data_IF_373603815549
#
_entry.id   IF_373603815549
#
_cell.length_a   1.000
_cell.length_b   1.000
_cell.length_c   1.000
_cell.angle_alpha   90.00
_cell.angle_beta   90.00
_cell.angle_gamma   90.00
#
_symmetry.space_group_name_H-M   'P 1'
#
loop_
_entity.id
_entity.type
_entity.pdbx_description
1 polymer ?
#
# COMPACT_ATOMS: atom_id res chain seq x y z
N UNK A 1 5.52 -9.39 -25.01
CA UNK A 1 5.05 -8.44 -25.58
C UNK A 1 3.61 -8.15 -26.16
N UNK A 2 2.66 -7.56 -25.61
CA UNK A 2 1.04 -7.94 -26.04
C UNK A 2 0.78 -6.31 -26.52
N UNK A 3 0.39 -6.54 -28.11
CA UNK A 3 0.21 -5.16 -28.79
C UNK A 3 -1.85 -5.26 -28.51
N UNK A 4 -2.18 -3.75 -28.49
CA UNK A 4 -3.57 -4.10 -27.81
C UNK A 4 -4.07 -2.36 -29.08
N UNK A 5 -5.67 -2.39 -29.45
CA UNK A 5 -6.19 -1.63 -30.63
C UNK A 5 -6.80 -0.96 -29.67
N UNK A 6 -6.63 0.57 -29.77
CA UNK A 6 -7.77 0.97 -29.03
C UNK A 6 -9.21 1.38 -30.03
N UNK A 7 -10.15 1.18 -29.09
CA UNK A 7 -11.53 1.26 -29.90
C UNK A 7 -11.93 2.34 -30.11
N UNK A 8 -12.85 2.80 -31.39
CA UNK A 8 -13.33 3.76 -31.65
C UNK A 8 -13.79 4.98 -30.67
N UNK A 9 -13.89 4.32 -29.10
CA UNK A 9 -14.21 5.22 -28.00
C UNK A 9 -13.10 4.78 -27.61
N UNK A 10 -11.98 5.07 -27.91
CA UNK A 10 -10.57 5.50 -27.20
C UNK A 10 -10.42 4.34 -25.90
N UNK A 11 -11.00 3.39 -25.96
CA UNK A 11 -10.75 2.41 -24.83
C UNK A 11 -9.73 1.25 -25.25
N UNK A 12 -8.54 0.48 -24.77
CA UNK A 12 -8.07 -0.53 -24.90
C UNK A 12 -8.86 -1.55 -23.70
N UNK A 13 -8.54 -2.84 -23.71
CA UNK A 13 -9.18 -4.13 -23.63
C UNK A 13 -7.97 -5.00 -22.88
N UNK A 14 -8.02 -5.49 -21.68
CA UNK A 14 -7.11 -6.30 -21.10
C UNK A 14 -7.26 -7.44 -20.76
N UNK A 15 -7.22 -8.32 -21.66
CA UNK A 15 -7.05 -9.75 -21.17
C UNK A 15 -6.31 -10.50 -20.10
N UNK A 16 -7.15 -11.34 -19.66
CA UNK A 16 -7.05 -12.22 -18.38
C UNK A 16 -5.98 -12.40 -18.05
N UNK A 17 -4.90 -12.77 -18.66
CA UNK A 17 -3.22 -12.43 -18.24
C UNK A 17 -2.73 -11.52 -17.68
N UNK A 18 -3.28 -10.48 -18.15
CA UNK A 18 -2.44 -8.56 -18.03
C UNK A 18 -3.57 -8.56 -16.92
N UNK A 19 -4.79 -8.60 -16.58
CA UNK A 19 -5.93 -8.44 -15.50
C UNK A 19 -5.02 -8.95 -14.20
N UNK A 20 -4.76 -10.48 -14.59
CA UNK A 20 -3.81 -11.25 -13.46
C UNK A 20 -2.75 -10.32 -12.81
N UNK A 21 -1.78 -9.99 -13.22
CA UNK A 21 -0.65 -10.00 -13.73
C UNK A 21 -0.99 -8.44 -13.00
N UNK A 22 -1.72 -7.47 -13.03
CA UNK A 22 -1.79 -6.53 -11.99
C UNK A 22 -3.03 -6.77 -10.78
N UNK A 23 -3.12 -7.73 -10.15
CA UNK A 23 -3.90 -7.97 -9.51
C UNK A 23 -5.61 -7.46 -9.11
N UNK A 24 -6.14 -7.50 -10.59
CA UNK A 24 -6.92 -6.93 -10.36
C UNK A 24 -8.71 -7.66 -11.25
N UNK A 25 -9.62 -7.69 -10.45
CA UNK A 25 -10.79 -8.01 -11.29
C UNK A 25 -11.86 -7.00 -11.73
N UNK A 26 -13.04 -7.77 -12.22
CA UNK A 26 -14.21 -6.66 -12.39
C UNK A 26 -14.46 -6.07 -11.41
N UNK A 27 -15.01 -4.42 -11.44
CA UNK A 27 -15.11 -4.24 -10.55
C UNK A 27 -14.10 -3.38 -9.76
N UNK A 28 -12.92 -3.69 -9.83
CA UNK A 28 -11.71 -2.86 -9.24
C UNK A 28 -11.23 -1.48 -10.00
N UNK A 29 -10.52 -0.32 -9.69
CA UNK A 29 -10.19 0.86 -10.33
C UNK A 29 -8.76 0.61 -10.53
N UNK A 30 -8.14 1.06 -11.69
CA UNK A 30 -6.65 1.18 -12.08
C UNK A 30 -6.56 2.84 -12.09
N UNK A 31 -5.41 2.68 -11.66
CA UNK A 31 -4.72 4.38 -11.93
C UNK A 31 -3.96 3.99 -12.79
N UNK A 32 -3.62 5.45 -13.85
CA UNK A 32 -2.98 5.64 -15.18
C UNK A 32 -2.26 6.48 -15.05
N UNK A 33 -1.01 6.58 -14.52
CA UNK A 33 0.16 8.08 -14.33
C UNK A 33 1.01 7.61 -15.85
N UNK A 34 1.43 9.28 -16.09
CA UNK A 34 2.38 9.25 -17.26
C UNK A 34 3.40 9.44 -16.70
N UNK A 35 4.51 8.50 -17.35
CA UNK A 35 5.84 8.35 -17.08
C UNK A 35 7.06 9.37 -17.83
N UNK A 36 6.67 9.81 -19.03
CA UNK A 36 7.19 10.22 -19.98
C UNK A 36 6.63 10.38 -21.20
N UNK A 37 7.50 11.02 -22.22
CA UNK A 37 6.82 11.00 -23.24
C UNK A 37 6.37 9.86 -23.89
N UNK A 38 4.84 9.82 -24.15
CA UNK A 38 4.18 8.69 -25.15
C UNK A 38 4.08 7.69 -24.32
N UNK A 39 4.26 7.63 -22.67
CA UNK A 39 4.43 6.44 -21.42
C UNK A 39 3.47 6.65 -20.69
N UNK A 40 2.74 5.35 -20.44
CA UNK A 40 1.65 5.56 -19.46
C UNK A 40 2.02 4.46 -18.79
N UNK A 41 1.93 4.54 -16.85
CA UNK A 41 2.00 3.16 -15.97
C UNK A 41 0.23 3.12 -15.98
N UNK A 42 0.10 1.56 -15.32
CA UNK A 42 -1.07 1.27 -15.39
C UNK A 42 -0.91 0.58 -13.81
N UNK A 43 -1.50 0.89 -13.07
CA UNK A 43 -1.40 -0.28 -11.55
C UNK A 43 -2.72 -0.02 -10.82
N UNK A 44 -2.71 -1.42 -10.13
CA UNK A 44 -4.26 -1.43 -9.61
C UNK A 44 -4.71 -0.18 -8.61
N UNK A 45 -5.28 0.24 -8.61
CA UNK A 45 -5.59 1.58 -7.27
C UNK A 45 -5.77 0.58 -6.38
N UNK A 46 -5.21 1.37 -4.92
CA UNK A 46 -5.12 -0.02 -3.71
C UNK A 46 -6.69 0.30 -3.30
N UNK A 47 -7.35 -0.90 -3.06
CA UNK A 47 -8.26 -0.98 -2.17
C UNK A 47 -7.88 -0.36 -0.90
N UNK A 48 -8.02 0.68 -0.36
CA UNK A 48 -8.02 1.33 0.74
C UNK A 48 -8.74 0.36 1.94
N UNK A 49 -8.24 -0.74 2.50
CA UNK A 49 -8.48 -1.82 3.35
C UNK A 49 -8.27 -1.63 4.33
N UNK A 50 -9.04 -0.86 5.15
CA UNK A 50 -8.68 -0.36 6.79
C UNK A 50 -8.34 1.43 7.07
N UNK A 51 -8.66 2.09 7.83
CA UNK A 51 -8.15 2.90 8.07
C UNK A 51 -7.21 3.41 9.37
N UNK A 52 -6.29 4.33 9.44
CA UNK A 52 -5.66 4.33 10.27
C UNK A 52 -5.78 4.07 12.24
N UNK A 53 -7.40 4.05 12.04
CA UNK A 53 -7.80 4.39 13.35
C UNK A 53 -8.47 2.71 13.49
N UNK A 54 -8.65 2.15 12.46
CA UNK A 54 -8.15 0.53 12.53
C UNK A 54 -7.25 0.09 13.44
N UNK A 55 -6.17 0.55 13.69
CA UNK A 55 -5.21 0.21 14.38
C UNK A 55 -5.20 0.73 15.77
N UNK A 56 -6.05 1.50 15.96
CA UNK A 56 -5.75 2.48 17.16
C UNK A 56 -6.20 1.10 18.49
N UNK A 57 -5.26 0.99 19.24
CA UNK A 57 -5.54 0.22 20.16
C UNK A 57 -5.35 -1.35 20.23
N UNK A 58 -4.39 -1.56 19.30
CA UNK A 58 -3.75 -3.25 18.49
C UNK A 58 -2.84 -3.57 19.62
N UNK A 59 -2.29 -2.52 20.36
CA UNK A 59 -0.86 -2.86 21.16
C UNK A 59 -1.02 -2.07 22.71
N UNK A 60 -2.76 -2.72 22.80
CA UNK A 60 -2.67 -1.80 24.08
C UNK A 60 -3.16 -2.82 24.97
N UNK A 61 -2.57 -3.15 26.37
CA UNK A 61 -2.67 -4.28 27.39
C UNK A 61 -3.25 -3.33 28.76
N UNK A 62 -4.46 -3.85 28.85
CA UNK A 62 -4.89 -3.13 30.21
C UNK A 62 -4.07 -3.57 31.30
N UNK A 63 -3.84 -4.51 31.55
CA UNK A 63 -2.38 -4.75 32.89
C UNK A 63 -0.62 -4.56 32.49
N UNK A 64 -0.45 -3.90 31.45
CA UNK A 64 0.78 -3.33 31.45
C UNK A 64 0.82 -1.49 31.84
N UNK A 65 1.56 -1.61 32.53
CA UNK A 65 1.94 -0.03 33.60
C UNK A 65 2.15 0.69 32.51
N UNK A 66 1.94 1.63 32.70
CA UNK A 66 2.00 3.26 31.99
C UNK A 66 3.94 3.38 32.23
N UNK A 67 4.52 3.61 31.04
CA UNK A 67 6.43 3.81 31.20
C UNK A 67 6.08 5.30 31.79
N UNK A 68 6.98 5.49 32.16
CA UNK A 68 7.76 7.08 31.65
C UNK A 68 8.49 7.35 31.43
N UNK A 69 7.89 8.95 31.42
CA UNK A 69 9.31 9.12 30.36
C UNK A 69 10.71 8.91 30.16
N UNK A 70 11.26 9.38 31.67
CA UNK A 70 12.40 8.91 32.01
C UNK A 70 13.12 7.46 31.68
N UNK A 71 11.76 6.11 32.14
CA UNK A 71 12.20 5.00 31.76
C UNK A 71 12.38 4.84 30.23
N UNK A 72 11.37 5.62 29.10
CA UNK A 72 11.53 5.44 28.09
C UNK A 72 12.76 5.85 28.04
N UNK A 73 13.37 6.64 28.01
CA UNK A 73 14.83 7.62 27.38
C UNK A 73 15.84 6.68 27.91
N UNK A 74 15.53 6.12 28.95
CA UNK A 74 16.71 5.47 29.60
C UNK A 74 16.91 3.86 28.85
N UNK A 75 15.74 3.15 28.29
CA UNK A 75 15.36 2.10 27.35
C UNK A 75 16.00 2.41 25.76
N UNK A 76 15.96 3.43 25.34
CA UNK A 76 16.45 4.12 24.09
C UNK A 76 17.74 4.27 24.23
N UNK A 77 18.20 4.68 25.00
CA UNK A 77 19.76 5.09 25.21
C UNK A 77 20.42 3.44 25.53
N UNK A 78 19.81 2.40 26.19
CA UNK A 78 20.49 1.10 26.09
C UNK A 78 20.23 0.15 24.84
N UNK A 79 19.43 0.54 23.76
CA UNK A 79 19.17 -0.02 22.93
C UNK A 79 20.45 0.59 21.44
N UNK A 80 20.43 2.15 21.58
CA UNK A 80 21.33 2.19 20.59
C UNK A 80 23.00 1.81 21.44
N UNK A 81 22.80 1.55 22.36
CA UNK A 81 24.20 1.24 23.01
C UNK A 81 24.39 -0.32 22.79
N UNK A 82 23.61 -0.86 22.96
CA UNK A 82 23.54 -2.60 22.24
C UNK A 82 23.31 -3.46 23.61
N UNK A 83 22.80 -2.74 24.84
CA UNK A 83 22.93 -3.13 26.03
C UNK A 83 21.58 -3.57 26.33
N UNK A 84 20.70 -3.74 25.37
CA UNK A 84 19.93 -4.31 25.91
C UNK A 84 19.44 -5.84 25.92
#
# INVERSE_FOLDING_TARGET
>A
MSTLTITSKGQITLKKDLLRQLGVTPGMKVEVTPTGPGRLEIRAQPERKGSFRDLYGILYDPNRPAMTLEEMDEIIRKGWAGEL
#
